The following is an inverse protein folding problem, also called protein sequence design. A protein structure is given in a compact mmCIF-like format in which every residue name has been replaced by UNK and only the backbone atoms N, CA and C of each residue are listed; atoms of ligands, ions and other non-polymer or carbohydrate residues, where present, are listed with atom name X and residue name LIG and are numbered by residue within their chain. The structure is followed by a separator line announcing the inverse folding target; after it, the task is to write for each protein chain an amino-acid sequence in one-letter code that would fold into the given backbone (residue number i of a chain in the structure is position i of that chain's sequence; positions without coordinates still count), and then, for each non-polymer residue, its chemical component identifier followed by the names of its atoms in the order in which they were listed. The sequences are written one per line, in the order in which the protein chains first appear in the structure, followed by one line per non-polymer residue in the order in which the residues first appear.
data_IF_294415204378
#
_entry.id   IF_294415204378
#
_cell.length_a   1.000
_cell.length_b   1.000
_cell.length_c   1.000
_cell.angle_alpha   90.00
_cell.angle_beta   90.00
_cell.angle_gamma   90.00
#
_symmetry.space_group_name_H-M   'P 1'
#
loop_
_entity.id
_entity.type
_entity.pdbx_description
1 polymer ?
#
# COMPACT_ATOMS: atom_id res chain seq x y z
N UNK A 1 8.70 13.96 -13.57
CA UNK A 1 8.64 12.55 -12.43
C UNK A 1 7.25 12.06 -12.11
N UNK A 2 7.41 11.29 -13.04
CA UNK A 2 6.22 10.55 -12.86
C UNK A 2 5.58 9.55 -11.35
N UNK A 3 4.49 9.22 -11.28
CA UNK A 3 4.30 8.30 -9.71
C UNK A 3 4.51 7.40 -10.24
N UNK A 4 4.62 6.58 -11.29
CA UNK A 4 5.14 5.47 -12.11
C UNK A 4 6.60 5.21 -11.54
N UNK A 5 7.54 6.79 -11.49
CA UNK A 5 9.14 6.13 -11.24
C UNK A 5 9.11 6.31 -9.85
N UNK A 6 8.40 6.86 -9.21
CA UNK A 6 8.55 7.06 -7.81
C UNK A 6 8.11 5.55 -7.63
N UNK A 7 7.31 5.00 -7.71
CA UNK A 7 7.28 3.22 -7.34
C UNK A 7 7.78 2.38 -7.88
N UNK A 8 8.52 2.25 -9.21
CA UNK A 8 9.64 1.77 -9.55
C UNK A 8 11.05 2.01 -9.31
N UNK A 9 11.51 3.42 -8.43
CA UNK A 9 12.60 3.12 -8.51
C UNK A 9 13.02 2.93 -6.92
N UNK A 10 11.97 3.77 -5.95
CA UNK A 10 11.93 4.03 -4.40
C UNK A 10 11.60 2.59 -4.14
N UNK A 11 10.34 2.09 -4.67
CA UNK A 11 9.61 0.95 -3.96
C UNK A 11 10.32 -0.44 -4.41
N UNK A 12 9.87 -0.63 -5.66
CA UNK A 12 10.30 -1.91 -6.89
C UNK A 12 12.03 -2.06 -6.75
N UNK A 13 12.77 -1.37 -7.01
CA UNK A 13 13.99 -0.94 -7.63
C UNK A 13 14.91 -0.92 -6.36
N UNK A 14 14.12 -1.39 -5.09
CA UNK A 14 14.86 -2.14 -3.46
C UNK A 14 14.81 -3.33 -3.41
N UNK A 15 14.11 -3.96 -4.32
CA UNK A 15 13.95 -5.40 -4.37
C UNK A 15 13.49 -5.22 -2.89
N UNK A 16 12.92 -4.80 -1.89
CA UNK A 16 12.07 -5.04 -0.71
C UNK A 16 10.78 -4.67 -0.86
N UNK A 17 10.29 -4.39 -2.08
CA UNK A 17 8.82 -4.39 -2.47
C UNK A 17 8.55 -4.99 -3.75
N UNK A 18 7.70 -6.15 -3.50
CA UNK A 18 7.26 -7.43 -4.87
C UNK A 18 6.52 -6.44 -5.86
N UNK A 19 5.27 -5.22 -5.09
CA UNK A 19 4.40 -4.68 -5.78
C UNK A 19 3.85 -3.49 -4.74
N UNK A 20 3.80 -2.32 -5.58
CA UNK A 20 3.31 -1.09 -5.04
C UNK A 20 2.53 -0.40 -6.00
N UNK A 21 1.92 0.66 -5.13
CA UNK A 21 0.66 1.52 -5.37
C UNK A 21 0.79 3.04 -4.78
N UNK A 22 0.55 3.71 -5.71
CA UNK A 22 0.11 5.13 -4.79
C UNK A 22 -0.96 5.82 -5.20
N UNK A 23 -1.89 5.77 -4.27
CA UNK A 23 -3.26 5.89 -4.30
C UNK A 23 -3.39 7.70 -3.71
N UNK A 24 -4.65 8.40 -4.24
CA UNK A 24 -5.07 9.47 -3.46
C UNK A 24 -5.74 8.95 -2.61
N UNK A 25 -6.49 9.75 -1.57
CA UNK A 25 -7.40 9.40 -0.39
C UNK A 25 -9.15 9.28 -0.77
N UNK A 26 -9.05 9.66 -2.27
CA UNK A 26 -10.32 9.55 -3.04
C UNK A 26 -10.36 8.08 -3.30
N UNK A 27 -9.16 7.51 -3.53
CA UNK A 27 -8.96 5.69 -3.91
C UNK A 27 -8.39 5.62 -5.90
N UNK A 28 -8.36 7.24 -5.97
CA UNK A 28 -7.61 7.43 -7.36
C UNK A 28 -6.43 6.89 -7.77
N UNK A 29 -6.41 6.00 -8.48
CA UNK A 29 -4.75 5.33 -8.38
C UNK A 29 -4.03 6.58 -9.36
N UNK A 30 -2.52 6.75 -8.99
CA UNK A 30 -1.94 7.80 -9.20
C UNK A 30 -0.66 6.85 -10.10
N UNK A 31 -0.20 6.10 -9.52
CA UNK A 31 0.95 5.46 -9.92
C UNK A 31 1.04 4.04 -9.43
N UNK A 32 1.32 2.71 -10.10
CA UNK A 32 1.80 1.03 -9.87
C UNK A 32 2.28 0.19 -10.42
N UNK A 33 3.06 -0.13 -10.22
CA UNK A 33 4.26 -1.25 -10.10
C UNK A 33 3.38 -2.15 -11.79
N UNK A 34 4.08 -2.05 -12.77
CA UNK A 34 3.75 -2.71 -13.64
C UNK A 34 2.96 -4.40 -13.45
N UNK A 35 3.42 -5.30 -12.29
CA UNK A 35 2.89 -6.49 -11.91
C UNK A 35 2.22 -6.18 -11.05
N UNK A 36 1.38 -5.02 -10.79
CA UNK A 36 0.47 -4.90 -9.86
C UNK A 36 -1.17 -4.53 -9.81
N UNK A 37 -1.85 -5.14 -10.42
CA UNK A 37 -3.47 -5.26 -10.96
C UNK A 37 -4.32 -4.41 -9.81
N UNK A 38 -3.83 -3.80 -9.49
CA UNK A 38 -5.20 -3.17 -8.37
C UNK A 38 -6.05 -2.49 -9.19
N UNK A 39 -7.32 -2.83 -8.54
CA UNK A 39 -8.57 -1.90 -9.67
C UNK A 39 -9.07 -0.94 -8.94
N UNK A 40 -9.33 -0.02 -9.42
CA UNK A 40 -10.61 1.24 -8.86
C UNK A 40 -11.04 1.11 -7.61
N UNK A 41 -11.69 -0.15 -7.62
CA UNK A 41 -12.52 -0.60 -6.29
C UNK A 41 -12.10 -1.05 -5.33
N UNK A 42 -10.81 -1.62 -5.36
CA UNK A 42 -9.93 -1.76 -4.42
C UNK A 42 -8.80 -1.18 -4.14
N UNK A 43 -8.57 -0.16 -4.92
CA UNK A 43 -8.19 1.05 -4.16
C UNK A 43 -9.02 2.39 -3.28
N UNK A 44 -10.06 2.55 -3.64
CA UNK A 44 -11.84 2.60 -2.88
C UNK A 44 -11.77 2.38 -1.64
N UNK A 45 -11.23 0.86 -1.46
CA UNK A 45 -11.93 0.07 -0.43
C UNK A 45 -10.38 0.27 0.67
N UNK A 46 -9.27 0.55 -0.14
CA UNK A 46 -8.12 0.61 0.66
C UNK A 46 -8.51 2.17 1.47
N UNK A 47 -8.83 3.13 0.71
CA UNK A 47 -8.96 4.43 0.86
C UNK A 47 -10.24 4.51 2.15
N UNK A 48 -11.13 3.83 2.29
CA UNK A 48 -12.34 3.41 2.72
C UNK A 48 -11.70 3.25 4.40
N UNK A 49 -11.05 2.00 4.08
CA UNK A 49 -10.24 1.38 5.17
C UNK A 49 -9.44 2.26 6.08
N UNK A 50 -8.80 3.37 5.26
CA UNK A 50 -7.85 4.26 6.41
C UNK A 50 -8.79 5.21 7.11
N UNK A 51 -10.56 5.35 6.48
CA UNK A 51 -11.30 6.32 7.12
C UNK A 51 -12.08 4.92 8.62
N UNK A 52 -12.16 3.81 8.24
CA UNK A 52 -13.07 3.00 8.96
C UNK A 52 -11.87 2.08 9.16
N UNK A 53 -10.98 1.60 10.02
CA UNK A 53 -10.63 0.91 10.75
C UNK A 53 -10.89 -0.12 10.76
N UNK A 54 -11.49 -0.07 12.11
CA UNK A 54 -12.77 -1.30 12.31
C UNK A 54 -13.14 -2.06 11.56
N UNK A 55 -13.66 -1.48 10.08
CA UNK A 55 -14.44 -2.38 9.29
C UNK A 55 -13.62 -3.44 8.46
N UNK A 56 -12.52 -3.00 7.83
CA UNK A 56 -11.16 -3.49 6.90
C UNK A 56 -10.40 -4.15 8.49
N UNK A 57 -10.64 -4.20 9.41
CA UNK A 57 -9.95 -5.57 10.16
C UNK A 57 -10.70 -6.81 10.10
N UNK A 58 -12.47 -6.53 10.08
CA UNK A 58 -13.51 -7.49 10.06
C UNK A 58 -13.64 -7.80 8.55
N UNK A 59 -13.92 -7.05 7.78
CA UNK A 59 -13.59 -7.46 6.30
C UNK A 59 -12.77 -8.20 5.30
N UNK A 60 -11.65 -7.75 5.74
CA UNK A 60 -10.37 -7.91 4.86
C UNK A 60 -10.11 -6.95 3.87
N UNK A 61 -8.81 -6.83 3.03
CA UNK A 61 -8.72 -5.70 1.64
C UNK A 61 -8.77 -7.07 0.23
N UNK A 62 -9.30 -6.43 -0.40
CA UNK A 62 -8.89 -7.60 -1.63
C UNK A 62 -7.84 -6.31 -2.84
N UNK A 63 -6.31 -7.35 -3.10
CA UNK A 63 -6.09 -7.03 -4.05
C UNK A 63 -5.69 -8.03 -5.40
N UNK A 64 -5.95 -7.35 -6.56
CA UNK A 64 -6.32 -8.35 -7.88
C UNK A 64 -7.30 -9.68 -7.77
N UNK A 65 -8.08 -9.29 -6.68
CA UNK A 65 -9.11 -10.63 -6.33
C UNK A 65 -9.20 -11.34 -5.55
N UNK A 66 -7.48 -11.36 -4.71
CA UNK A 66 -7.17 -12.00 -4.14
C UNK A 66 -7.24 -11.38 -2.45
N UNK A 67 -8.08 -12.57 -1.51
CA UNK A 67 -8.30 -11.43 -0.20
C UNK A 67 -7.34 -11.42 0.91
N UNK A 68 -6.82 -10.79 1.32
CA UNK A 68 -5.83 -10.14 2.63
C UNK A 68 -6.77 -9.92 4.05
N UNK A 69 -5.55 -10.95 4.70
CA UNK A 69 -6.43 -10.82 6.60
C UNK A 69 -5.83 -9.54 6.83
N UNK A 70 -6.63 -8.52 7.38
CA UNK A 70 -6.22 -7.18 8.03
C UNK A 70 -5.40 -7.82 9.40
N UNK A 71 -4.49 -7.55 9.73
CA UNK A 71 -3.85 -7.65 11.18
C UNK A 71 -4.06 -6.67 12.50
N UNK A 72 -4.10 -5.47 11.53
CA UNK A 72 -3.85 -3.92 12.36
C UNK A 72 -4.15 -2.89 11.20
N UNK A 73 -4.88 -2.17 11.75
CA UNK A 73 -5.14 -1.26 10.97
C UNK A 73 -5.29 0.15 11.97
N UNK A 74 -4.82 1.40 11.30
CA UNK A 74 -4.72 2.71 12.22
C UNK A 74 -5.54 3.54 10.91
N UNK A 75 -5.37 5.00 11.58
CA UNK A 75 -6.06 6.19 10.68
C UNK A 75 -4.43 6.77 9.81
N UNK A 76 -3.62 6.03 10.18
CA UNK A 76 -2.21 6.21 9.60
C UNK A 76 -1.72 5.17 8.45
N UNK A 77 -1.84 4.19 9.15
CA UNK A 77 -1.55 2.51 8.58
C UNK A 77 -2.15 1.24 8.54
N UNK A 78 -2.11 0.42 7.27
CA UNK A 78 -2.65 -0.71 7.77
C UNK A 78 -2.06 -1.92 7.17
N UNK A 79 -1.71 -2.78 7.75
CA UNK A 79 -0.70 -3.60 7.77
C UNK A 79 -2.12 -5.18 7.73
N UNK A 80 -1.61 -5.59 6.34
CA UNK A 80 -2.13 -7.20 6.34
C UNK A 80 -1.53 -7.95 5.69
N UNK A 81 -1.99 -9.38 5.84
CA UNK A 81 -0.99 -10.71 5.50
C UNK A 81 -1.91 -11.61 5.04
N UNK A 82 -1.43 -12.82 3.87
CA UNK A 82 -2.03 -13.52 3.20
C UNK A 82 -0.87 -14.65 3.26
N UNK A 83 -1.10 -15.92 3.94
CA UNK A 83 0.07 -16.91 4.07
C UNK A 83 1.44 -16.55 4.32
N UNK A 84 1.82 -16.74 2.81
CA UNK A 84 3.68 -16.01 3.22
C UNK A 84 3.46 -14.53 2.92
N UNK A 85 2.53 -13.89 1.81
CA UNK A 85 2.29 -12.78 1.35
C UNK A 85 1.71 -11.54 2.78
N UNK A 86 1.89 -10.55 2.44
CA UNK A 86 1.64 -9.63 2.84
C UNK A 86 1.58 -7.67 2.33
N UNK A 87 0.59 -6.62 2.97
CA UNK A 87 1.03 -5.73 2.06
C UNK A 87 0.91 -4.75 3.47
N UNK A 88 1.24 -3.30 3.35
CA UNK A 88 1.84 -2.61 4.01
C UNK A 88 0.84 -1.13 3.23
N UNK A 89 0.13 0.00 4.21
CA UNK A 89 -0.24 0.76 3.15
C UNK A 89 0.16 1.86 4.47
N UNK A 90 0.48 2.85 4.16
CA UNK A 90 1.09 3.83 4.25
C UNK A 90 0.30 5.27 4.32
N UNK A 91 -0.93 6.04 5.15
CA UNK A 91 -1.33 7.16 4.80
C UNK A 91 -0.16 8.48 4.70
N UNK A 92 -0.61 9.10 3.85
CA UNK A 92 0.15 10.57 3.65
C UNK A 92 -0.84 11.30 3.98
N UNK A 93 -0.94 13.04 3.34
CA UNK A 93 -1.71 13.89 3.53
C UNK A 93 -2.46 13.91 2.96
N UNK A 94 -2.39 13.70 1.21
CA UNK A 94 -2.98 13.90 0.55
C UNK A 94 -3.10 12.24 -0.13
N UNK A 95 -2.54 11.73 -0.01
CA UNK A 95 -2.14 9.95 -0.83
C UNK A 95 -2.26 9.19 0.56
N UNK A 96 -2.10 7.77 -0.25
CA UNK A 96 -1.08 6.62 0.78
C UNK A 96 -0.98 5.92 -0.61
N UNK A 97 0.20 4.71 0.44
CA UNK A 97 0.76 4.02 -0.33
C UNK A 97 0.48 2.45 -0.08
N UNK A 98 0.75 1.79 -1.08
CA UNK A 98 0.43 0.02 -0.66
C UNK A 98 2.13 -0.14 -0.98
N UNK A 99 2.74 -1.06 -0.50
CA UNK A 99 3.53 -2.07 -0.76
C UNK A 99 3.25 -3.55 -0.49
N UNK A 100 2.84 -4.28 -1.15
CA UNK A 100 3.21 -5.68 -1.04
C UNK A 100 3.98 -6.46 -1.30
N UNK A 101 4.31 -7.46 -0.48
CA UNK A 101 5.70 -8.48 -0.41
C UNK A 101 4.84 -9.57 -0.60
N UNK A 102 6.03 -10.62 -1.49
CA UNK A 102 5.45 -12.10 -1.64
C UNK A 102 6.61 -12.76 -0.90
N UNK A 103 6.23 -14.35 -1.12
CA UNK A 103 7.62 -14.54 -0.72
C UNK A 103 8.68 -14.78 -1.10
N UNK A 104 9.77 -14.49 0.21
CA UNK A 104 11.06 -14.45 -0.16
C UNK A 104 12.23 -12.66 0.35
N UNK A 105 10.21 -12.10 0.23
CA UNK A 105 10.77 -10.63 0.61
C UNK A 105 10.82 -10.51 1.78
N UNK A 106 11.47 -10.31 2.75
CA UNK A 106 11.51 -9.47 4.36
C UNK A 106 10.26 -8.45 4.83
N UNK A 107 9.19 -8.83 5.34
CA UNK A 107 8.23 -7.82 5.59
C UNK A 107 8.65 -6.52 6.41
N UNK A 108 9.71 -6.92 7.11
CA UNK A 108 9.70 -5.68 7.77
C UNK A 108 10.68 -4.49 7.50
N UNK A 109 11.27 -5.40 6.12
CA UNK A 109 12.28 -4.68 5.00
C UNK A 109 11.08 -3.70 3.67
N UNK A 110 9.99 -4.50 3.40
CA UNK A 110 8.95 -4.05 3.02
C UNK A 110 8.20 -2.66 3.50
N UNK A 111 8.23 -2.74 5.19
CA UNK A 111 7.52 -2.30 6.04
C UNK A 111 8.36 -0.41 5.45
N UNK A 112 9.64 -0.75 6.12
CA UNK A 112 10.45 0.17 6.36
C UNK A 112 10.55 0.91 4.75
N UNK A 113 10.59 0.39 3.63
CA UNK A 113 11.02 1.04 2.31
C UNK A 113 9.61 2.00 2.15
N UNK A 114 8.22 1.05 2.47
CA UNK A 114 7.27 1.69 1.96
C UNK A 114 6.85 3.22 2.65
N UNK A 115 7.27 2.84 4.22
CA UNK A 115 6.83 3.95 5.26
C UNK A 115 7.72 5.06 5.25
N UNK A 116 9.14 4.91 4.65
CA UNK A 116 10.03 5.94 4.29
C UNK A 116 9.69 6.66 3.29
N UNK A 117 8.78 6.14 2.14
CA UNK A 117 8.43 6.89 0.71
C UNK A 117 7.22 7.35 1.52
N UNK A 118 6.44 7.36 2.09
CA UNK A 118 5.02 7.68 2.74
C UNK A 118 5.46 9.01 4.09
N UNK A 119 6.66 8.72 4.91
CA UNK A 119 6.77 9.89 5.28
C UNK A 119 7.66 11.16 4.41
N UNK A 120 8.33 10.80 3.18
CA UNK A 120 8.53 11.77 2.30
C UNK A 120 7.78 12.56 1.86
N UNK A 121 6.25 12.18 1.66
CA UNK A 121 5.24 12.25 1.13
C UNK A 121 4.80 13.20 2.30
N UNK A 122 4.36 13.14 3.28
CA UNK A 122 4.44 14.28 4.42
C UNK A 122 5.39 15.49 4.51
N UNK A 123 6.97 14.56 4.79
CA UNK A 123 7.88 15.62 4.61
C UNK A 123 7.32 17.19 3.55
N UNK A 124 6.85 16.55 2.49
CA UNK A 124 6.62 17.70 1.34
C UNK A 124 5.11 18.04 1.18
N UNK A 125 4.34 17.96 2.32
CA UNK A 125 3.00 18.24 2.79
C UNK A 125 2.16 17.90 1.76
N UNK A 126 2.02 16.38 1.41
CA UNK A 126 1.93 15.64 0.59
C UNK A 126 0.91 14.49 0.73
#
# INVERSE_FOLDING_TARGET
MSWQDLVNNNLIGTGHVSKAAICGLDGSIWGKSDNFKIDQSEANAAANGLKNSEGVLASGLRFEGEKYFVLQADSERIIGKKTANGFFIYKTDKAFIIGVYESGVQPEMCSKTTGALADYFRSINY
#
